data_IF_609558114709
#
_entry.id   IF_609558114709
#
_cell.length_a   1.000
_cell.length_b   1.000
_cell.length_c   1.000
_cell.angle_alpha   90.00
_cell.angle_beta   90.00
_cell.angle_gamma   90.00
#
_symmetry.space_group_name_H-M   'P 1'
#
loop_
_entity.id
_entity.type
_entity.pdbx_description
1 polymer ?
#
# COMPACT_ATOMS: atom_id res chain seq x y z
N UNK A 1 13.26 -0.24 -12.45
CA UNK A 1 12.98 -1.70 -12.59
C UNK A 1 13.79 -2.38 -12.02
N UNK A 2 15.06 -2.47 -11.40
CA UNK A 2 16.22 -2.80 -11.11
C UNK A 2 16.08 -2.64 -9.35
N UNK A 3 15.41 -1.83 -8.62
CA UNK A 3 15.22 -1.40 -7.13
C UNK A 3 14.00 -2.96 -6.99
N UNK A 4 12.88 -3.08 -8.01
CA UNK A 4 11.71 -3.87 -7.69
C UNK A 4 12.76 -5.37 -7.74
N UNK A 5 13.22 -5.63 -9.17
CA UNK A 5 14.04 -6.89 -8.77
C UNK A 5 14.60 -7.09 -7.75
N UNK A 6 15.56 -6.58 -7.60
CA UNK A 6 16.48 -6.99 -6.46
C UNK A 6 15.41 -7.24 -5.07
N UNK A 7 14.39 -6.36 -5.05
CA UNK A 7 13.48 -6.55 -3.90
C UNK A 7 12.47 -7.59 -3.95
N UNK A 8 12.13 -8.37 -4.98
CA UNK A 8 11.82 -9.64 -5.45
C UNK A 8 12.88 -10.98 -5.51
N UNK A 9 13.69 -10.52 -5.50
CA UNK A 9 14.77 -11.82 -5.59
C UNK A 9 15.55 -12.20 -4.99
N UNK A 10 16.12 -10.88 -3.47
CA UNK A 10 16.81 -11.11 -2.70
C UNK A 10 15.91 -11.41 -1.34
N UNK A 11 14.90 -10.95 -1.12
CA UNK A 11 13.87 -10.92 0.09
C UNK A 11 13.02 -11.62 -0.18
N UNK A 12 11.91 -11.20 -1.65
CA UNK A 12 10.47 -11.78 -1.42
C UNK A 12 10.11 -12.88 -1.78
N UNK A 13 10.55 -13.64 -2.83
CA UNK A 13 11.15 -14.92 -3.10
C UNK A 13 11.61 -15.90 -2.02
N UNK A 14 12.85 -15.43 -1.13
CA UNK A 14 13.66 -16.29 -0.22
C UNK A 14 12.63 -16.28 1.30
N UNK A 15 11.73 -15.73 1.10
CA UNK A 15 11.04 -15.06 2.57
C UNK A 15 9.66 -16.43 2.15
N UNK A 16 9.11 -16.39 0.86
CA UNK A 16 8.05 -17.39 0.32
C UNK A 16 8.94 -18.70 0.40
N UNK A 17 9.81 -18.87 -0.12
CA UNK A 17 10.43 -20.37 -0.49
C UNK A 17 10.84 -21.08 0.68
N UNK A 18 11.11 -20.21 1.98
CA UNK A 18 11.69 -21.07 3.21
C UNK A 18 10.36 -21.38 4.05
N UNK A 19 9.14 -20.10 3.95
CA UNK A 19 8.44 -20.69 4.54
C UNK A 19 7.91 -22.17 4.12
N UNK A 20 7.25 -22.20 2.44
CA UNK A 20 7.16 -23.50 1.72
C UNK A 20 7.93 -24.91 2.14
N UNK A 21 9.37 -24.06 2.40
CA UNK A 21 10.22 -25.56 3.20
C UNK A 21 9.81 -25.67 4.20
N UNK A 22 9.56 -24.93 5.09
CA UNK A 22 9.11 -25.35 6.50
C UNK A 22 7.73 -25.34 6.52
N UNK A 23 7.02 -25.62 5.72
CA UNK A 23 5.55 -25.20 5.90
C UNK A 23 4.58 -24.43 6.93
N UNK A 24 5.43 -23.07 6.91
CA UNK A 24 5.47 -22.03 7.81
C UNK A 24 4.14 -21.67 7.27
N UNK A 25 2.80 -21.20 7.78
CA UNK A 25 1.64 -20.32 7.73
C UNK A 25 2.17 -19.13 7.62
N UNK A 26 1.72 -17.89 6.83
CA UNK A 26 2.34 -16.67 6.41
C UNK A 26 1.13 -15.86 6.89
N UNK A 27 1.36 -14.54 6.77
CA UNK A 27 0.10 -13.41 6.67
C UNK A 27 0.56 -12.84 5.27
N UNK A 28 -0.33 -12.96 4.44
CA UNK A 28 0.54 -12.67 3.32
C UNK A 28 0.37 -10.75 3.04
N UNK A 29 -0.71 -10.06 3.66
CA UNK A 29 -0.58 -8.96 3.75
C UNK A 29 0.07 -8.21 4.27
N UNK A 30 0.43 -8.76 5.52
CA UNK A 30 1.99 -7.86 6.28
C UNK A 30 3.24 -8.06 5.46
N UNK A 31 3.54 -9.14 4.82
CA UNK A 31 4.57 -9.42 4.09
C UNK A 31 4.48 -8.83 2.51
N UNK A 32 3.17 -8.11 1.77
CA UNK A 32 3.22 -7.53 1.15
C UNK A 32 3.28 -6.16 1.50
N UNK A 33 2.67 -5.06 2.42
CA UNK A 33 2.98 -4.15 2.92
C UNK A 33 4.26 -3.96 3.64
N UNK A 34 5.02 -4.99 3.79
CA UNK A 34 6.84 -4.95 4.23
C UNK A 34 7.49 -4.61 2.72
N UNK A 35 7.02 -5.40 1.76
CA UNK A 35 7.21 -5.55 0.43
C UNK A 35 7.14 -3.98 -0.48
N UNK A 36 5.75 -3.57 0.04
CA UNK A 36 5.51 -2.46 -1.06
C UNK A 36 6.18 -1.34 0.13
N UNK A 37 6.13 -1.27 1.54
CA UNK A 37 6.72 -0.30 2.15
C UNK A 37 8.44 0.07 1.46
N UNK A 38 9.59 -1.29 1.49
CA UNK A 38 10.54 -1.02 1.17
C UNK A 38 10.94 -1.02 -0.25
N UNK A 39 9.90 -1.17 -0.98
CA UNK A 39 9.98 -0.59 -2.51
C UNK A 39 9.57 0.96 -2.89
N UNK A 40 8.35 1.43 -2.10
CA UNK A 40 8.07 2.78 -2.90
C UNK A 40 9.43 3.68 -1.25
N UNK A 41 9.65 3.50 -0.20
CA UNK A 41 11.01 3.33 0.16
C UNK A 41 12.08 3.69 -1.08
N UNK A 42 13.06 2.86 -1.30
CA UNK A 42 13.83 3.05 -2.51
C UNK A 42 13.36 3.65 -4.02
N UNK A 43 12.14 3.89 -4.28
CA UNK A 43 11.92 4.48 -5.77
C UNK A 43 11.92 6.18 -5.48
N UNK A 44 10.85 6.47 -4.29
CA UNK A 44 10.92 7.73 -4.17
C UNK A 44 11.86 8.35 -3.30
N UNK A 45 12.45 7.67 -2.30
CA UNK A 45 13.54 8.73 -1.27
C UNK A 45 15.12 8.33 -1.34
N UNK A 46 14.97 7.04 -2.37
CA UNK A 46 16.38 6.21 -2.78
C UNK A 46 16.85 6.09 -0.80
N UNK A 47 16.36 5.59 -0.32
CA UNK A 47 16.62 4.82 1.15
C UNK A 47 16.03 3.66 0.96
N UNK A 48 16.50 2.28 1.49
CA UNK A 48 15.66 0.98 2.01
C UNK A 48 16.13 1.06 3.35
N UNK A 49 14.75 1.02 3.56
CA UNK A 49 14.28 0.28 5.62
C UNK A 49 14.60 -1.17 5.79
N UNK A 50 14.96 -1.94 4.51
CA UNK A 50 14.97 -3.36 4.99
C UNK A 50 13.61 -3.92 5.80
N UNK A 51 13.11 -3.77 5.76
CA UNK A 51 11.68 -3.98 6.25
C UNK A 51 11.34 -5.61 6.04
N UNK A 52 11.22 -6.31 4.86
CA UNK A 52 11.16 -6.92 4.06
C UNK A 52 12.27 -8.29 4.32
N UNK A 53 13.66 -7.74 4.44
CA UNK A 53 15.01 -8.86 4.38
C UNK A 53 15.26 -8.59 5.97
N UNK A 54 15.34 -8.12 7.52
CA UNK A 54 15.87 -8.21 8.33
C UNK A 54 15.35 -9.39 9.22
N UNK A 55 15.10 -9.06 10.27
CA UNK A 55 14.62 -10.35 11.63
C UNK A 55 12.96 -10.08 11.81
N UNK A 56 12.91 -8.99 10.52
CA UNK A 56 11.05 -8.89 10.37
C UNK A 56 10.75 -7.93 11.72
N UNK A 57 11.85 -7.31 12.54
CA UNK A 57 11.66 -5.64 13.40
C UNK A 57 12.16 -4.57 12.98
N UNK A 58 12.90 -4.72 12.04
CA UNK A 58 13.59 -3.12 10.91
C UNK A 58 12.31 -3.06 10.49
N UNK A 59 12.24 -1.29 11.10
CA UNK A 59 11.07 -0.72 10.59
C UNK A 59 9.75 -1.17 10.66
N UNK A 60 9.40 -2.55 11.73
CA UNK A 60 8.10 -2.88 12.87
C UNK A 60 7.82 -1.98 13.58
N UNK A 61 8.36 -1.24 14.33
CA UNK A 61 7.82 0.47 15.24
C UNK A 61 7.41 1.04 13.97
N UNK A 62 7.84 1.98 13.01
CA UNK A 62 7.23 2.41 12.12
C UNK A 62 5.57 1.92 11.46
N UNK A 63 6.25 0.84 11.03
CA UNK A 63 4.89 0.18 10.44
C UNK A 63 3.76 0.20 11.44
N UNK A 64 3.88 -0.07 12.80
CA UNK A 64 2.92 -0.17 13.86
C UNK A 64 2.39 1.53 14.40
N UNK A 65 3.51 2.31 14.35
CA UNK A 65 3.57 3.50 14.33
C UNK A 65 2.43 4.22 13.62
N UNK A 66 2.47 4.15 12.26
CA UNK A 66 2.07 4.44 11.00
C UNK A 66 0.76 4.22 11.16
N UNK A 67 0.15 2.83 11.07
CA UNK A 67 -1.01 2.15 10.89
C UNK A 67 -1.83 2.59 12.39
N UNK A 68 -1.66 2.88 13.46
CA UNK A 68 -2.23 3.34 14.20
C UNK A 68 -2.31 5.32 14.26
N UNK A 69 -1.40 5.43 13.60
CA UNK A 69 -1.75 7.22 12.86
C UNK A 69 -3.01 6.98 12.22
N UNK A 70 -2.78 6.34 11.14
CA UNK A 70 -3.81 6.38 10.18
C UNK A 70 -5.31 6.18 10.64
N UNK A 71 -5.12 4.98 11.42
CA UNK A 71 -6.54 4.14 12.16
C UNK A 71 -6.87 5.05 12.90
N UNK A 72 -6.31 5.69 14.29
CA UNK A 72 -6.72 6.93 15.38
C UNK A 72 -7.10 8.16 14.27
N UNK A 73 -6.79 8.38 13.93
CA UNK A 73 -6.81 9.54 12.70
C UNK A 73 -8.64 9.30 11.72
N UNK A 74 -8.51 8.53 11.05
CA UNK A 74 -10.02 8.05 10.85
C UNK A 74 -11.22 7.76 11.71
N UNK A 75 -10.56 7.41 12.40
CA UNK A 75 -11.38 7.23 14.09
C UNK A 75 -12.02 8.25 14.02
N UNK A 76 -11.48 9.69 13.97
CA UNK A 76 -12.09 11.16 14.23
C UNK A 76 -12.80 10.93 13.43
N UNK A 77 -12.93 10.62 12.27
CA UNK A 77 -14.31 11.04 11.50
C UNK A 77 -15.43 10.05 11.49
N UNK A 78 -15.00 9.26 11.81
CA UNK A 78 -16.35 8.44 12.39
C UNK A 78 -17.05 8.79 13.46
N UNK A 79 -16.33 9.38 14.57
CA UNK A 79 -16.84 9.78 15.81
C UNK A 79 -17.64 10.76 15.58
N UNK A 80 -19.39 10.32 15.96
CA UNK A 80 -20.50 11.18 15.67
C UNK A 80 -20.47 12.60 16.30
N UNK A 81 -20.14 12.69 17.93
CA UNK A 81 -19.21 13.98 18.64
C UNK A 81 -18.03 14.54 18.13
N UNK A 82 -17.82 15.19 17.44
CA UNK A 82 -16.25 15.54 17.36
C UNK A 82 -15.78 16.26 18.96
N UNK A 83 -16.90 16.35 20.11
CA UNK A 83 -16.14 16.83 21.30
C UNK A 83 -15.71 15.72 22.24
N UNK A 84 -15.84 14.42 21.64
CA UNK A 84 -15.37 13.56 22.65
C UNK A 84 -14.12 13.46 22.27
N UNK A 85 -13.36 13.69 21.33
CA UNK A 85 -12.04 13.10 20.75
C UNK A 85 -11.65 14.51 21.02
N UNK A 86 -12.01 15.58 20.79
CA UNK A 86 -11.70 16.88 21.53
C UNK A 86 -10.68 16.99 22.88
N UNK A 87 -12.23 16.66 23.71
CA UNK A 87 -11.62 16.76 25.30
C UNK A 87 -10.57 15.68 25.14
N UNK A 88 -10.41 14.29 24.75
CA UNK A 88 -9.22 13.30 24.60
C UNK A 88 -8.24 14.38 24.49
N UNK A 89 -8.40 14.77 23.32
CA UNK A 89 -6.87 15.39 23.06
C UNK A 89 -6.31 16.76 24.07
N UNK A 90 -7.02 17.17 24.63
CA UNK A 90 -7.04 18.50 25.38
C UNK A 90 -6.55 17.39 27.01
N UNK A 91 -6.64 16.31 27.35
CA UNK A 91 -6.30 16.22 28.53
C UNK A 91 -5.25 14.97 27.90
N UNK A 92 -5.18 15.17 26.98
CA UNK A 92 -3.62 14.10 26.44
C UNK A 92 -4.44 12.60 26.77
N UNK A 93 -5.72 11.59 26.84
CA UNK A 93 -5.66 10.59 27.37
C UNK A 93 -5.89 9.69 26.41
N UNK A 94 -6.18 8.39 26.66
CA UNK A 94 -6.68 7.09 25.81
C UNK A 94 -5.87 7.19 24.04
N UNK A 95 -6.84 6.85 23.12
CA UNK A 95 -6.28 7.11 22.10
C UNK A 95 -5.92 8.33 21.41
N UNK A 96 -6.22 9.32 21.81
CA UNK A 96 -5.41 10.87 21.44
C UNK A 96 -3.94 10.69 22.19
N UNK A 97 -3.86 9.89 23.28
CA UNK A 97 -2.29 10.13 23.72
C UNK A 97 -1.84 8.90 22.76
N UNK A 98 -1.81 7.68 22.33
CA UNK A 98 -1.33 6.80 20.97
C UNK A 98 -1.47 7.66 20.31
N UNK A 99 -1.89 8.47 19.47
CA UNK A 99 -2.20 9.05 18.16
C UNK A 99 -0.94 10.15 18.23
N UNK A 100 -0.67 10.89 18.93
CA UNK A 100 0.66 11.50 19.65
C UNK A 100 1.82 11.33 19.24
N UNK A 101 2.08 10.08 19.80
CA UNK A 101 2.93 9.46 20.40
C UNK A 101 3.19 8.78 19.04
N UNK A 102 2.51 8.29 18.15
CA UNK A 102 2.55 7.49 16.90
C UNK A 102 2.89 8.42 16.05
N UNK A 103 2.35 9.71 15.88
CA UNK A 103 2.50 11.07 14.75
C UNK A 103 3.96 11.75 15.06
N UNK A 104 4.48 11.17 16.35
CA UNK A 104 5.83 11.49 16.87
C UNK A 104 6.99 10.96 16.20
N UNK A 105 6.14 9.08 16.24
CA UNK A 105 7.24 8.58 15.31
C UNK A 105 7.50 8.17 14.03
N UNK A 106 6.32 8.57 13.34
CA UNK A 106 6.12 8.89 11.97
C UNK A 106 6.81 9.82 11.41
N UNK A 107 6.75 11.32 12.44
CA UNK A 107 7.53 12.26 11.84
C UNK A 107 8.90 12.41 12.19
N UNK A 108 9.41 11.96 13.18
CA UNK A 108 10.98 11.52 13.00
C UNK A 108 11.51 10.46 12.38
N UNK A 109 10.85 9.42 11.39
CA UNK A 109 11.47 8.22 11.06
C UNK A 109 11.37 9.06 9.27
N UNK A 110 10.59 10.55 8.79
CA UNK A 110 10.53 10.66 7.73
C UNK A 110 11.18 12.34 7.92
N UNK A 111 11.45 12.81 8.85
CA UNK A 111 12.80 13.59 9.20
C UNK A 111 13.96 12.82 8.97
N UNK A 112 14.41 11.86 9.38
CA UNK A 112 15.23 10.71 9.22
C UNK A 112 15.86 10.82 7.25
N UNK A 113 14.70 9.94 6.87
CA UNK A 113 14.58 10.18 5.75
C UNK A 113 15.05 11.33 4.71
N UNK A 114 14.31 12.63 5.16
CA UNK A 114 14.66 13.79 4.23
C UNK A 114 16.18 14.40 5.08
N UNK A 115 17.15 14.04 6.36
CA UNK A 115 18.26 14.53 6.56
C UNK A 115 19.12 13.56 5.66
N UNK A 116 18.94 12.07 5.94
CA UNK A 116 19.60 11.16 4.86
C UNK A 116 19.36 11.45 3.31
N UNK A 117 18.57 12.02 2.86
CA UNK A 117 18.58 12.06 1.33
C UNK A 117 19.04 13.79 0.87
N UNK A 118 19.44 14.56 1.89
CA UNK A 118 20.14 16.05 2.00
C UNK A 118 21.38 16.10 1.83
N UNK A 119 22.15 14.55 2.96
CA UNK A 119 23.40 14.61 2.92
C UNK A 119 23.87 14.01 1.31
N UNK A 120 23.14 12.89 0.95
CA UNK A 120 23.54 12.24 0.26
C UNK A 120 23.28 13.16 -1.48
N UNK A 121 22.31 14.05 -1.45
CA UNK A 121 22.21 14.86 -2.47
C UNK A 121 23.70 15.63 -2.82
N UNK A 122 24.62 16.10 -1.48
CA UNK A 122 25.49 16.72 -1.68
C UNK A 122 26.66 15.48 -2.79
N UNK A 123 26.66 14.40 -2.96
CA UNK A 123 27.52 13.26 -3.46
C UNK A 123 27.17 13.11 -4.27
N UNK A 124 26.36 12.86 -4.37
CA UNK A 124 25.69 11.57 -6.36
C UNK A 124 24.21 12.91 -6.61
N UNK A 125 24.46 12.82 -7.86
CA UNK A 125 23.22 13.68 -8.42
C UNK A 125 22.51 12.58 -9.16
N UNK A 126 21.78 11.56 -8.53
CA UNK A 126 21.04 10.67 -8.94
C UNK A 126 19.74 11.59 -8.07
N UNK A 127 18.75 11.16 -9.39
CA UNK A 127 17.55 12.10 -9.44
C UNK A 127 15.96 11.23 -8.99
N UNK A 128 15.80 10.93 -7.82
CA UNK A 128 14.43 10.46 -6.98
C UNK A 128 13.67 11.63 -6.68
N UNK A 129 12.09 11.52 -7.29
CA UNK A 129 10.80 12.07 -6.25
C UNK A 129 11.02 13.10 -5.55
N UNK A 130 12.04 12.71 -4.54
CA UNK A 130 12.31 13.71 -3.43
C UNK A 130 12.97 15.10 -3.21
N UNK A 131 14.06 14.24 -4.53
CA UNK A 131 15.25 15.23 -5.01
C UNK A 131 14.61 16.45 -5.93
N UNK A 132 13.62 16.11 -6.57
CA UNK A 132 13.10 16.79 -7.62
C UNK A 132 12.15 18.13 -6.72
N UNK A 133 12.04 17.95 -5.17
CA UNK A 133 10.96 19.07 -3.99
C UNK A 133 11.97 19.66 -3.27
N UNK A 134 13.29 18.90 -2.77
CA UNK A 134 14.63 19.41 -2.31
C UNK A 134 14.89 20.96 -3.02
N UNK A 135 14.75 21.02 -4.29
CA UNK A 135 15.35 22.06 -4.90
C UNK A 135 14.58 23.68 -5.02
N UNK A 136 13.51 23.67 -4.44
CA UNK A 136 12.69 24.76 -4.45
C UNK A 136 12.51 26.05 -3.50
N UNK A 137 12.36 26.86 -3.74
CA UNK A 137 12.72 27.97 -2.77
C UNK A 137 11.69 27.98 -1.52
N UNK A 138 10.68 27.35 -1.79
CA UNK A 138 9.75 27.04 -1.22
C UNK A 138 9.30 25.99 0.05
N UNK A 139 10.41 24.97 -0.23
CA UNK A 139 10.37 23.52 0.46
C UNK A 139 10.35 23.78 1.69
N UNK A 140 9.50 24.32 2.74
CA UNK A 140 9.70 24.07 4.12
C UNK A 140 9.63 22.33 4.49
N UNK A 141 10.88 21.98 5.50
CA UNK A 141 10.41 20.95 6.38
C UNK A 141 9.04 20.14 6.58
N UNK A 142 8.33 20.97 7.28
CA UNK A 142 6.97 20.30 7.08
C UNK A 142 6.29 19.95 5.74
N UNK A 143 6.68 20.84 4.95
CA UNK A 143 5.91 20.49 3.29
C UNK A 143 6.61 19.19 2.81
N UNK A 144 8.45 18.52 2.90
CA UNK A 144 8.87 17.99 2.34
C UNK A 144 8.32 16.39 3.60
N UNK A 145 7.95 16.58 4.68
CA UNK A 145 7.80 15.63 5.31
C UNK A 145 6.09 15.00 5.12
N UNK A 146 5.46 16.15 4.83
CA UNK A 146 4.16 15.69 4.20
C UNK A 146 4.41 14.86 3.34
N UNK A 147 5.04 15.32 1.93
CA UNK A 147 5.49 14.41 0.90
C UNK A 147 5.55 13.51 1.29
N UNK A 148 6.68 13.36 2.16
CA UNK A 148 7.24 11.62 2.86
C UNK A 148 6.16 10.74 3.23
N UNK A 149 5.41 11.46 3.95
CA UNK A 149 4.28 10.72 4.35
C UNK A 149 3.04 10.61 3.72
N UNK A 150 2.92 11.22 3.00
CA UNK A 150 1.65 11.12 1.62
C UNK A 150 2.24 9.61 0.77
N UNK A 151 3.25 9.83 0.26
CA UNK A 151 4.14 8.92 -0.91
C UNK A 151 4.14 7.83 -0.07
N UNK A 152 4.38 7.50 1.08
CA UNK A 152 4.66 6.15 1.64
C UNK A 152 2.82 5.60 2.42
N UNK A 153 1.77 6.49 2.53
CA UNK A 153 0.40 5.82 2.66
C UNK A 153 0.33 5.78 1.42
N UNK A 154 0.18 6.44 -0.02
CA UNK A 154 -0.58 6.25 -0.96
C UNK A 154 0.29 4.71 -1.43
N UNK A 155 1.97 4.40 -1.09
CA UNK A 155 2.24 3.36 -1.86
C UNK A 155 1.98 2.03 -1.13
N UNK A 156 2.11 1.98 0.09
CA UNK A 156 2.48 0.85 0.83
C UNK A 156 0.98 0.35 1.04
N UNK A 157 -0.30 0.83 1.24
CA UNK A 157 -1.49 0.54 1.69
C UNK A 157 -1.99 0.17 0.65
N UNK A 158 -2.33 0.49 -0.50
CA UNK A 158 -3.17 0.08 -1.82
C UNK A 158 -2.08 -0.53 -2.50
N UNK A 159 -1.03 -0.56 -2.80
CA UNK A 159 -0.44 -1.84 -3.41
C UNK A 159 -0.54 -3.17 -2.88
N UNK A 160 0.17 -2.84 -1.29
CA UNK A 160 -0.49 -4.41 -0.54
C UNK A 160 -1.82 -4.82 -0.46
N UNK A 161 -2.76 -4.01 -0.35
CA UNK A 161 -4.05 -4.55 -0.72
C UNK A 161 -4.38 -4.80 -1.97
N UNK A 162 -3.92 -4.56 -2.66
CA UNK A 162 -4.64 -4.72 -4.54
C UNK A 162 -3.66 -6.25 -4.57
N UNK A 163 -2.57 -6.53 -4.07
CA UNK A 163 -2.04 -7.84 -4.47
C UNK A 163 -2.68 -9.14 -3.48
N UNK A 164 -2.66 -8.52 -2.27
CA UNK A 164 -3.41 -9.28 -1.42
C UNK A 164 -4.57 -10.22 -1.90
N UNK A 165 -5.73 -9.13 -2.15
CA UNK A 165 -6.65 -9.64 -2.93
C UNK A 165 -6.38 -10.36 -4.63
N UNK A 166 -5.36 -9.85 -5.24
CA UNK A 166 -4.97 -10.69 -6.38
C UNK A 166 -4.79 -11.71 -6.13
N UNK A 167 -4.24 -12.59 -4.98
CA UNK A 167 -3.71 -13.70 -4.52
C UNK A 167 -4.50 -14.15 -3.93
N UNK A 168 -5.10 -13.42 -3.66
CA UNK A 168 -6.77 -14.33 -2.89
C UNK A 168 -7.65 -14.74 -3.76
N UNK A 169 -7.80 -13.96 -4.89
CA UNK A 169 -8.35 -14.47 -5.85
C UNK A 169 -7.72 -15.65 -6.55
N UNK A 170 -6.40 -15.88 -6.58
CA UNK A 170 -5.73 -16.60 -7.70
C UNK A 170 -5.93 -17.79 -6.99
N UNK A 171 -6.06 -17.69 -5.36
CA UNK A 171 -6.27 -19.24 -4.95
C UNK A 171 -8.05 -19.94 -5.27
N UNK A 172 -8.76 -18.84 -5.51
CA UNK A 172 -10.19 -19.59 -5.53
C UNK A 172 -10.75 -19.75 -6.94
N UNK A 173 -9.25 -19.31 -7.84
CA UNK A 173 -9.96 -19.50 -9.26
C UNK A 173 -8.42 -20.03 -9.87
N UNK A 174 -8.26 -21.48 -9.76
CA UNK A 174 -7.40 -22.01 -10.41
C UNK A 174 -7.46 -22.38 -12.17
N UNK A 175 -8.18 -21.87 -12.84
CA UNK A 175 -8.38 -22.13 -13.66
C UNK A 175 -7.77 -20.39 -14.84
N UNK A 176 -8.44 -19.25 -13.91
CA UNK A 176 -7.64 -17.75 -13.98
C UNK A 176 -5.90 -17.53 -14.11
N UNK A 177 -5.39 -19.07 -12.69
CA UNK A 177 -4.29 -18.75 -12.46
C UNK A 177 -3.38 -19.74 -13.59
N UNK A 178 -3.77 -20.63 -14.21
CA UNK A 178 -3.59 -21.49 -15.40
C UNK A 178 -3.08 -20.73 -16.67
N UNK A 179 -4.45 -19.74 -16.70
CA UNK A 179 -4.25 -19.01 -17.73
C UNK A 179 -3.02 -17.62 -17.96
N UNK A 180 -3.03 -17.33 -16.67
CA UNK A 180 -2.06 -16.48 -16.16
C UNK A 180 -0.33 -17.47 -16.34
N UNK A 181 -0.17 -18.46 -15.69
CA UNK A 181 0.78 -19.08 -16.08
C UNK A 181 1.27 -19.53 -17.67
N UNK A 182 0.50 -19.92 -18.52
CA UNK A 182 0.36 -19.76 -19.82
C UNK A 182 0.82 -18.87 -20.52
N UNK A 183 0.39 -17.92 -20.18
CA UNK A 183 0.74 -16.25 -20.51
C UNK A 183 2.14 -16.07 -20.27
N UNK A 184 2.57 -16.29 -19.19
CA UNK A 184 4.18 -15.88 -18.59
C UNK A 184 4.82 -17.26 -19.37
N UNK A 185 5.03 -18.46 -19.53
CA UNK A 185 5.23 -19.07 -20.11
C UNK A 185 5.78 -19.13 -21.50
N UNK A 186 4.53 -18.62 -22.30
CA UNK A 186 4.62 -18.40 -23.80
C UNK A 186 5.71 -16.93 -23.91
N UNK A 187 5.76 -16.39 -22.68
CA UNK A 187 6.21 -14.92 -23.01
C UNK A 187 7.92 -15.17 -22.87
N UNK A 188 8.16 -15.96 -21.61
CA UNK A 188 9.61 -16.40 -21.58
C UNK A 188 9.82 -17.01 -22.67
N UNK A 189 9.73 -17.95 -23.40
CA UNK A 189 10.27 -18.90 -24.01
C UNK A 189 10.39 -18.47 -25.67
N UNK A 190 9.57 -17.18 -25.70
CA UNK A 190 9.66 -16.12 -26.90
C UNK A 190 11.12 -15.45 -26.66
N UNK A 191 11.02 -14.84 -25.90
CA UNK A 191 12.59 -14.17 -25.44
C UNK A 191 13.86 -14.85 -24.62
N UNK A 192 13.39 -16.57 -25.11
CA UNK A 192 14.54 -17.23 -24.33
C UNK A 192 15.39 -17.21 -23.19
N UNK A 193 14.15 -16.87 -22.44
CA UNK A 193 14.44 -17.14 -21.01
C UNK A 193 13.70 -18.08 -20.13
N UNK A 194 14.93 -18.20 -19.00
CA UNK A 194 13.82 -19.98 -18.02
C UNK A 194 13.20 -19.12 -16.75
N UNK A 195 12.69 -19.93 -16.00
CA UNK A 195 11.47 -20.22 -14.81
C UNK A 195 13.49 -19.12 -13.93
N UNK A 196 12.77 -17.82 -13.14
CA UNK A 196 13.27 -17.09 -12.18
C UNK A 196 14.13 -16.02 -13.00
N UNK A 197 14.41 -16.23 -14.11
CA UNK A 197 14.37 -14.91 -14.98
C UNK A 197 13.65 -13.75 -14.60
N UNK A 198 14.12 -12.29 -14.97
CA UNK A 198 13.44 -11.28 -14.72
C UNK A 198 12.53 -10.76 -16.14
N UNK A 199 11.67 -10.06 -15.81
CA UNK A 199 11.14 -9.49 -17.12
C UNK A 199 11.32 -8.02 -17.19
N UNK A 200 11.85 -7.68 -18.79
CA UNK A 200 11.75 -6.53 -19.76
C UNK A 200 10.55 -5.90 -19.26
N UNK A 201 10.65 -4.35 -19.32
CA UNK A 201 9.80 -3.61 -19.38
C UNK A 201 8.75 -4.14 -20.71
N UNK A 202 9.40 -4.15 -22.05
CA UNK A 202 8.27 -4.48 -22.92
C UNK A 202 7.41 -6.12 -22.78
N UNK A 203 8.56 -6.51 -22.06
CA UNK A 203 7.41 -8.62 -21.18
C UNK A 203 6.68 -7.88 -20.87
N UNK A 204 6.73 -7.31 -20.25
CA UNK A 204 5.63 -6.65 -19.06
C UNK A 204 4.37 -6.22 -19.62
N UNK A 205 4.60 -5.53 -20.75
CA UNK A 205 3.41 -4.83 -21.45
C UNK A 205 2.81 -5.75 -22.24
N UNK A 206 3.29 -6.67 -22.80
CA UNK A 206 3.10 -8.43 -23.49
C UNK A 206 2.08 -9.00 -22.26
N UNK A 207 1.99 -8.84 -21.27
CA UNK A 207 1.04 -9.50 -20.36
C UNK A 207 -0.02 -9.09 -20.56
N UNK A 208 -0.72 -9.05 -21.17
CA UNK A 208 -2.34 -8.78 -20.84
C UNK A 208 -3.37 -9.50 -20.14
N UNK A 209 -3.67 -10.82 -20.22
CA UNK A 209 -4.73 -11.55 -19.06
C UNK A 209 -3.91 -11.38 -17.72
N UNK A 210 -2.60 -11.23 -17.69
CA UNK A 210 -2.78 -10.79 -16.40
C UNK A 210 -2.94 -9.23 -16.00
N UNK A 211 -2.74 -8.62 -16.28
CA UNK A 211 -3.14 -7.23 -16.63
C UNK A 211 -4.51 -7.24 -16.46
N UNK A 212 -5.45 -7.78 -16.85
CA UNK A 212 -6.58 -7.80 -17.06
C UNK A 212 -7.15 -8.91 -15.71
N UNK A 213 -6.43 -9.70 -14.99
CA UNK A 213 -6.97 -10.00 -13.66
C UNK A 213 -6.46 -9.45 -12.68
N UNK A 214 -5.39 -8.51 -13.05
CA UNK A 214 -5.35 -7.51 -12.03
C UNK A 214 -6.43 -5.74 -11.59
N UNK A 215 -6.48 -5.89 -13.18
CA UNK A 215 -7.80 -4.92 -13.42
C UNK A 215 -9.48 -5.41 -12.84
N UNK A 216 -9.31 -6.59 -12.82
CA UNK A 216 -10.39 -7.20 -12.80
C UNK A 216 -10.89 -7.43 -10.73
N UNK A 217 -9.61 -7.54 -10.66
CA UNK A 217 -9.11 -7.59 -8.67
C UNK A 217 -9.74 -6.16 -8.48
N UNK A 218 -9.02 -5.41 -9.04
CA UNK A 218 -9.23 -3.99 -8.23
C UNK A 218 -10.76 -3.51 -8.77
N UNK A 219 -11.64 -3.88 -9.34
CA UNK A 219 -12.85 -4.00 -9.93
C UNK A 219 -13.76 -4.56 -8.68
N UNK A 220 -13.51 -5.90 -8.34
CA UNK A 220 -14.04 -6.42 -7.55
C UNK A 220 -13.94 -6.15 -5.94
N UNK A 221 -12.27 -5.85 -5.34
CA UNK A 221 -11.72 -5.23 -4.70
C UNK A 221 -11.05 -3.92 -4.44
N UNK A 222 -11.72 -3.03 -4.66
CA UNK A 222 -10.86 -1.23 -4.71
C UNK A 222 -9.85 -1.34 -3.88
N UNK A 223 -8.59 -1.16 -3.19
CA UNK A 223 -8.04 -0.58 -2.18
C UNK A 223 -8.51 0.56 -1.87
N UNK A 224 -9.01 0.94 -2.26
CA UNK A 224 -9.57 2.74 -2.20
C UNK A 224 -11.10 2.51 -2.93
N UNK A 225 -12.34 2.13 -1.80
CA UNK A 225 -13.26 2.21 -2.30
C UNK A 225 -14.09 3.47 -1.90
N UNK A 226 -13.59 4.26 -1.70
CA UNK A 226 -14.32 6.00 -1.71
C UNK A 226 -13.83 6.93 -1.59
N UNK A 227 -14.06 7.61 -3.04
CA UNK A 227 -13.06 8.82 -3.00
C UNK A 227 -14.17 10.16 -2.97
N UNK A 228 -14.18 11.24 -1.86
CA UNK A 228 -15.12 12.21 -2.00
C UNK A 228 -14.91 13.38 -2.70
N UNK A 229 -15.76 13.75 -3.84
CA UNK A 229 -15.78 15.27 -4.24
C UNK A 229 -16.53 15.94 -3.83
N UNK A 230 -16.27 17.29 -3.91
CA UNK A 230 -16.77 18.05 -3.32
C UNK A 230 -17.03 19.06 -4.50
N UNK A 231 -18.40 19.68 -5.10
CA UNK A 231 -18.73 20.89 -5.89
C UNK A 231 -17.90 22.24 -5.48
N UNK A 232 -17.05 22.97 -6.56
CA UNK A 232 -16.79 24.34 -6.34
C UNK A 232 -18.30 25.46 -6.78
N UNK A 233 -18.43 25.13 -7.60
CA UNK A 233 -20.18 25.89 -7.55
C UNK A 233 -21.20 25.10 -7.84
N UNK A 234 -21.94 25.54 -7.44
CA UNK A 234 -23.52 25.11 -8.06
C UNK A 234 -23.39 24.63 -9.51
N UNK A 235 -24.09 23.59 -9.10
CA UNK A 235 -23.91 22.74 -10.85
C UNK A 235 -25.30 21.52 -10.95
N UNK A 236 -25.84 21.31 -12.14
CA UNK A 236 -26.68 20.07 -12.19
C UNK A 236 -26.07 19.04 -12.70
N UNK A 237 -26.37 18.00 -12.38
CA UNK A 237 -25.91 16.53 -13.06
C UNK A 237 -26.49 16.24 -14.14
N UNK A 238 -26.01 15.04 -15.28
CA UNK A 238 -26.77 15.15 -16.37
C UNK A 238 -27.54 14.53 -16.25
N UNK A 239 -28.35 14.31 -15.25
CA UNK A 239 -29.56 13.83 -14.83
C UNK A 239 -30.66 14.12 -14.30
N UNK A 240 -30.46 15.90 -13.96
CA UNK A 240 -30.86 17.21 -13.86
C UNK A 240 -30.87 17.07 -12.40
N UNK A 241 -29.83 16.60 -11.39
CA UNK A 241 -30.02 16.66 -10.20
C UNK A 241 -28.81 17.98 -10.02
N UNK A 242 -29.25 19.22 -8.48
CA UNK A 242 -28.76 19.96 -8.73
C UNK A 242 -27.91 19.68 -7.48
N UNK A 243 -26.75 20.23 -7.44
CA UNK A 243 -25.46 20.27 -6.54
C UNK A 243 -25.34 21.82 -5.71
N UNK A 244 -25.19 21.43 -4.54
CA UNK A 244 -25.03 22.87 -4.10
C UNK A 244 -23.04 22.78 -3.79
N UNK A 245 -22.98 23.98 -3.97
CA UNK A 245 -21.71 24.12 -3.36
C UNK A 245 -21.70 24.58 -1.51
N UNK A 246 -20.47 23.11 -1.58
CA UNK A 246 -20.24 23.46 0.22
C UNK A 246 -21.44 22.11 0.82
N UNK A 247 -21.90 21.86 -0.32
CA UNK A 247 -22.68 20.33 0.95
C UNK A 247 -22.22 19.61 1.65
N UNK A 248 -21.13 19.16 1.35
CA UNK A 248 -19.70 18.68 2.29
C UNK A 248 -19.49 19.05 3.40
N UNK A 249 -19.88 20.38 3.87
CA UNK A 249 -19.87 21.09 5.27
C UNK A 249 -20.76 20.95 6.20
N UNK A 250 -20.46 19.84 6.86
CA UNK A 250 -21.49 19.18 8.48
C UNK A 250 -22.56 20.05 8.33
N UNK A 251 -22.59 21.67 8.89
CA UNK A 251 -23.53 22.52 8.85
C UNK A 251 -24.43 22.61 8.28
N UNK A 252 -24.24 22.00 6.85
CA UNK A 252 -25.56 22.11 6.07
C UNK A 252 -25.90 20.90 4.80
N UNK A 253 -25.69 19.80 5.27
CA UNK A 253 -26.23 18.16 5.17
C UNK A 253 -27.21 18.07 5.05
N UNK A 254 -28.21 17.64 4.36
CA UNK A 254 -29.24 17.24 4.82
C UNK A 254 -29.51 15.60 4.80
N UNK A 255 -30.02 14.81 5.73
CA UNK A 255 -29.93 13.41 6.69
C UNK A 255 -29.68 12.63 5.92
N UNK A 256 -30.40 12.56 4.69
CA UNK A 256 -30.26 11.29 3.69
C UNK A 256 -29.00 10.99 3.19
N UNK A 257 -28.16 11.97 3.10
CA UNK A 257 -26.99 11.98 2.59
C UNK A 257 -25.53 10.86 3.46
N UNK A 258 -25.74 11.27 4.57
CA UNK A 258 -24.88 10.54 6.14
C UNK A 258 -25.11 9.24 5.92
N UNK A 259 -26.16 8.62 5.58
CA UNK A 259 -26.41 7.35 5.09
C UNK A 259 -25.50 6.21 4.62
N UNK A 260 -24.93 6.99 3.84
CA UNK A 260 -23.76 6.08 2.84
C UNK A 260 -23.01 6.24 3.30
N UNK A 261 -21.88 7.00 3.83
CA UNK A 261 -20.69 7.05 3.69
C UNK A 261 -20.21 6.19 5.61
N UNK A 262 -21.66 5.09 5.81
CA UNK A 262 -20.90 4.36 7.03
C UNK A 262 -21.48 2.57 6.57
N UNK A 263 -20.62 2.52 5.86
CA UNK A 263 -20.55 0.92 5.60
C UNK A 263 -18.74 0.42 4.88
N UNK A 264 -18.72 -0.62 6.02
CA UNK A 264 -17.48 -1.34 5.76
C UNK A 264 -16.24 -0.81 6.71
N UNK A 265 -15.36 -1.41 7.37
CA UNK A 265 -14.75 -2.77 7.15
C UNK A 265 -14.43 -3.59 8.94
N UNK A 266 -15.16 -4.78 8.88
CA UNK A 266 -13.78 -5.32 9.93
C UNK A 266 -13.25 -6.51 8.93
N UNK A 267 -11.52 -6.24 9.08
CA UNK A 267 -10.62 -7.24 8.01
C UNK A 267 -10.68 -8.09 8.33
N UNK A 268 -10.64 -9.60 7.40
CA UNK A 268 -10.83 -10.63 7.84
C UNK A 268 -8.88 -11.17 7.70
N UNK A 269 -8.83 -11.81 8.49
CA UNK A 269 -7.10 -12.46 8.76
C UNK A 269 -7.55 -13.93 8.31
N UNK A 270 -6.67 -13.76 6.93
CA UNK A 270 -5.98 -14.80 6.05
C UNK A 270 -4.84 -15.62 5.90
N UNK A 271 -5.32 -16.84 6.53
CA UNK A 271 -4.20 -17.81 6.38
C UNK A 271 -3.90 -18.61 5.06
N UNK A 272 -2.40 -18.33 5.00
CA UNK A 272 -1.81 -18.90 3.27
C UNK A 272 -0.74 -20.21 3.30
N UNK A 273 -0.62 -21.31 2.80
CA UNK A 273 0.01 -22.24 2.98
C UNK A 273 0.26 -22.26 1.38
N UNK A 274 1.30 -21.97 1.28
CA UNK A 274 2.62 -22.52 -0.11
C UNK A 274 2.94 -23.83 0.04
N UNK A 275 2.70 -24.86 -0.69
CA UNK A 275 3.12 -26.09 -1.35
C UNK A 275 3.87 -25.89 -2.62
N UNK A 276 5.05 -26.25 -2.89
CA UNK A 276 5.97 -26.42 -4.32
C UNK A 276 6.26 -28.19 -4.52
N UNK A 277 5.34 -27.88 -5.59
CA UNK A 277 5.57 -29.15 -6.42
C UNK A 277 7.50 -29.16 -6.91
N UNK A 278 7.31 -30.44 -6.98
CA UNK A 278 9.02 -30.83 -7.78
C UNK A 278 8.67 -30.68 -9.40
N UNK A 279 8.04 -29.84 -10.00
CA UNK A 279 8.27 -29.37 -10.97
C UNK A 279 8.46 -27.78 -10.96
N UNK A 280 8.71 -27.04 -9.61
CA UNK A 280 8.71 -25.89 -9.31
C UNK A 280 7.54 -24.75 -9.60
N UNK A 281 6.61 -25.59 -9.83
CA UNK A 281 5.29 -24.70 -9.48
C UNK A 281 4.93 -24.12 -8.76
N UNK A 282 4.98 -22.94 -7.88
CA UNK A 282 3.81 -22.49 -6.44
C UNK A 282 2.44 -22.67 -6.84
N UNK A 283 2.05 -23.68 -5.64
CA UNK A 283 0.49 -23.48 -5.74
C UNK A 283 0.27 -23.53 -4.34
N UNK A 284 -1.11 -22.13 -4.13
CA UNK A 284 -1.26 -21.97 -3.02
C UNK A 284 -2.23 -22.76 -2.40
N UNK A 285 -2.40 -23.04 -1.25
CA UNK A 285 -2.81 -24.18 -0.77
C UNK A 285 -3.93 -23.61 0.53
N UNK A 286 -5.45 -23.99 0.76
CA UNK A 286 -5.80 -23.74 1.35
C UNK A 286 -5.94 -24.61 3.03
N UNK A 287 -5.67 -24.26 3.89
CA UNK A 287 -6.02 -24.80 5.35
C UNK A 287 -7.30 -24.23 5.84
N UNK A 288 -8.86 -24.94 5.70
CA UNK A 288 -10.15 -24.31 6.48
C UNK A 288 -9.81 -25.20 7.99
N UNK A 289 -10.05 -24.54 9.14
CA UNK A 289 -10.92 -24.82 10.29
C UNK A 289 -11.82 -23.32 10.45
#
# INVERSE_FOLDING_TARGET
MDNVEVEISTRLVPVLAKASKTKQVLDLQDILERFAFDNICKVAFNVDPDCLGGDGTSGGEFMRAFEDAATLSSGRFMCIYPIFWKINKYFNVGTEKRLRESIKIVHEFADEMIRSRMEQKTKNNDEDLLSRFIGKEESSTEFLRDIVISFILAGRDTTSSALSWFFWLMSVNPDVERKILKELETIRSSNGKNLGDTYSFEELRDMHYLQAAISETMRLYPPVPVDTKACKSDDVLPDGTFVGKNWFNKEQCPEHLLSLTLRMKGGLQVKVSIEVNCTGSLTLVRRTH
#
